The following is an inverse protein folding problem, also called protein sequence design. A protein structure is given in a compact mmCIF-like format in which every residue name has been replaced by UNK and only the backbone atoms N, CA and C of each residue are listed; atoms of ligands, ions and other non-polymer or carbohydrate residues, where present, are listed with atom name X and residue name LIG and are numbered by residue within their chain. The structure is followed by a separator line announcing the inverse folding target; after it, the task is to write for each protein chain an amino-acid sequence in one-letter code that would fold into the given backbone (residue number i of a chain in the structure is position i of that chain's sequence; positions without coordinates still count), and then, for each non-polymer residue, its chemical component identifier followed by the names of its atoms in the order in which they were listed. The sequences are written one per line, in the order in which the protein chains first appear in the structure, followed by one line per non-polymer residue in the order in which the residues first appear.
data_IF_722935997795
#
_entry.id   IF_722935997795
#
_cell.length_a   1.000
_cell.length_b   1.000
_cell.length_c   1.000
_cell.angle_alpha   90.00
_cell.angle_beta   90.00
_cell.angle_gamma   90.00
#
_symmetry.space_group_name_H-M   'P 1'
#
loop_
_entity.id
_entity.type
_entity.pdbx_description
1 polymer ?
#
# COMPACT_ATOMS: atom_id res chain seq x y z
N UNK A 1 -6.10 10.52 -6.19
CA UNK A 1 -4.87 9.62 -5.81
C UNK A 1 -3.56 9.84 -5.68
N UNK A 2 -2.76 10.88 -6.43
CA UNK A 2 -1.38 10.81 -7.05
C UNK A 2 -1.07 11.67 -5.26
N UNK A 3 -1.50 12.19 -4.86
CA UNK A 3 -1.65 13.32 -3.62
C UNK A 3 -1.22 12.18 -2.34
N UNK A 4 -1.84 11.33 -1.88
CA UNK A 4 -2.12 10.67 -1.11
C UNK A 4 -0.62 9.93 -1.23
N UNK A 5 -0.38 9.43 -2.56
CA UNK A 5 0.71 8.25 -2.76
C UNK A 5 2.08 9.06 -2.59
N UNK A 6 1.72 10.86 -2.92
CA UNK A 6 3.27 11.42 -2.66
C UNK A 6 3.52 11.17 -1.37
N UNK A 7 2.34 11.70 -0.76
CA UNK A 7 2.45 11.96 1.08
C UNK A 7 3.01 10.18 1.84
N UNK A 8 2.26 9.70 1.09
CA UNK A 8 3.03 7.96 1.66
C UNK A 8 4.32 8.03 1.47
N UNK A 9 4.63 8.20 -0.16
CA UNK A 9 6.22 8.06 -0.76
C UNK A 9 7.21 8.97 0.50
N UNK A 10 6.40 9.97 0.31
CA UNK A 10 7.27 11.13 1.56
C UNK A 10 7.50 10.74 2.94
N UNK A 11 6.30 10.05 3.39
CA UNK A 11 6.62 9.11 4.80
C UNK A 11 7.62 8.32 4.93
N UNK A 12 7.09 7.05 4.01
CA UNK A 12 8.37 6.14 3.92
C UNK A 12 9.69 6.70 3.69
N UNK A 13 9.86 7.13 2.85
CA UNK A 13 11.16 7.45 2.48
C UNK A 13 12.04 8.29 3.83
N UNK A 14 11.33 9.03 4.39
CA UNK A 14 11.41 10.41 5.72
C UNK A 14 12.21 9.16 7.16
N UNK A 15 11.15 8.20 6.63
CA UNK A 15 10.63 7.79 8.10
C UNK A 15 12.29 6.37 8.23
N UNK A 16 11.67 5.52 6.98
CA UNK A 16 12.79 4.88 7.07
C UNK A 16 14.65 5.36 6.58
N UNK A 17 14.91 6.41 5.66
CA UNK A 17 16.08 6.44 5.32
C UNK A 17 16.08 8.26 5.76
N UNK A 18 15.55 8.73 6.44
CA UNK A 18 15.89 9.94 6.79
C UNK A 18 15.60 11.23 6.04
N UNK A 19 15.69 12.48 6.73
CA UNK A 19 14.78 13.45 6.20
C UNK A 19 16.16 14.01 4.91
N UNK A 20 17.11 14.14 4.99
CA UNK A 20 18.27 14.47 4.32
C UNK A 20 18.43 13.38 2.68
N UNK A 21 17.98 12.55 3.13
CA UNK A 21 17.52 11.50 1.99
C UNK A 21 16.38 11.80 0.95
N UNK A 22 14.92 12.56 1.72
CA UNK A 22 14.10 12.80 1.07
C UNK A 22 14.31 14.48 0.42
N UNK A 23 15.42 15.04 0.98
CA UNK A 23 15.89 16.36 0.61
C UNK A 23 16.58 15.96 -0.61
N UNK A 24 17.69 15.41 -0.68
CA UNK A 24 17.87 14.88 -1.97
C UNK A 24 17.08 14.13 -2.76
N UNK A 25 16.32 13.72 -2.89
CA UNK A 25 14.89 13.39 -4.13
C UNK A 25 14.24 14.89 -4.16
N UNK A 26 13.71 15.36 -3.54
CA UNK A 26 13.29 17.08 -3.85
C UNK A 26 14.10 17.84 -4.50
N UNK A 27 15.11 17.80 -4.44
CA UNK A 27 16.76 18.62 -5.34
C UNK A 27 16.55 18.01 -6.68
N UNK A 28 16.35 16.70 -6.75
CA UNK A 28 16.60 15.83 -7.85
C UNK A 28 15.23 15.87 -8.84
N UNK A 29 14.48 15.82 -8.25
CA UNK A 29 13.00 16.26 -8.97
C UNK A 29 12.73 17.72 -8.99
N UNK A 30 13.34 18.25 -8.75
CA UNK A 30 12.93 19.60 -9.19
C UNK A 30 11.53 20.17 -8.47
N UNK A 31 11.20 19.73 -7.70
CA UNK A 31 9.99 20.01 -6.27
C UNK A 31 10.23 21.30 -5.67
N UNK A 32 9.14 22.04 -6.28
CA UNK A 32 9.17 23.19 -5.22
C UNK A 32 9.00 23.74 -4.18
N UNK A 33 8.29 22.24 -3.43
CA UNK A 33 8.37 22.09 -1.87
C UNK A 33 8.58 20.76 -1.28
N UNK A 34 9.30 20.62 -0.29
CA UNK A 34 8.85 19.83 0.48
C UNK A 34 8.47 18.58 1.26
N UNK A 35 7.36 19.09 1.02
CA UNK A 35 5.95 18.51 1.88
C UNK A 35 4.50 18.28 0.69
N UNK A 36 3.99 17.03 0.44
CA UNK A 36 2.74 17.10 0.27
C UNK A 36 1.48 16.77 1.14
N UNK A 37 0.73 17.39 0.52
CA UNK A 37 -0.59 17.42 0.75
C UNK A 37 -1.52 16.86 0.65
N UNK A 38 -2.45 15.49 1.20
CA UNK A 38 -3.28 14.79 1.05
C UNK A 38 -4.66 15.50 0.14
N UNK A 39 -4.74 16.53 0.41
CA UNK A 39 -5.99 17.10 0.05
C UNK A 39 -5.39 18.46 -1.01
N UNK A 40 -3.91 18.68 -1.79
CA UNK A 40 -4.04 19.43 -2.50
C UNK A 40 -4.19 18.58 -3.66
N UNK A 41 -4.19 19.10 -5.41
CA UNK A 41 -4.05 18.45 -6.33
C UNK A 41 -2.21 18.83 -6.88
N UNK A 42 -1.97 17.86 -7.57
CA UNK A 42 -0.83 17.51 -8.31
C UNK A 42 -0.90 17.24 -9.66
N UNK A 43 0.58 17.73 -10.41
CA UNK A 43 0.26 17.20 -11.83
C UNK A 43 0.55 15.83 -11.95
N UNK A 44 -0.25 15.06 -13.03
CA UNK A 44 -0.17 13.85 -13.02
C UNK A 44 0.91 13.37 -13.75
N UNK A 45 1.88 12.38 -13.41
CA UNK A 45 2.64 11.61 -13.62
C UNK A 45 3.75 12.11 -12.17
N UNK A 46 3.30 13.02 -11.49
CA UNK A 46 4.90 13.75 -10.52
C UNK A 46 4.72 12.23 -9.83
N UNK A 47 3.58 11.61 -9.11
CA UNK A 47 4.17 10.55 -8.56
C UNK A 47 5.10 9.41 -8.71
N UNK A 48 4.89 9.23 -10.22
CA UNK A 48 5.89 8.19 -10.66
C UNK A 48 7.65 8.88 -11.01
N UNK A 49 7.62 10.09 -11.10
CA UNK A 49 8.65 10.64 -11.59
C UNK A 49 9.85 10.73 -10.20
N UNK A 50 8.91 11.08 -8.99
CA UNK A 50 9.17 11.10 -7.75
C UNK A 50 9.88 9.67 -6.79
N UNK A 51 8.63 8.74 -7.32
CA UNK A 51 9.68 7.46 -7.46
C UNK A 51 11.13 7.39 -8.14
N UNK A 52 10.88 7.59 -9.00
CA UNK A 52 11.90 7.09 -9.97
C UNK A 52 13.25 7.74 -9.49
N UNK A 53 13.07 9.51 -8.94
CA UNK A 53 14.39 9.87 -8.79
C UNK A 53 14.17 9.18 -6.59
N UNK A 54 13.59 8.77 -6.54
CA UNK A 54 13.92 7.95 -5.05
C UNK A 54 14.51 6.69 -5.13
N UNK A 55 14.03 5.97 -6.70
CA UNK A 55 14.80 4.92 -6.70
C UNK A 55 16.35 4.94 -7.07
N UNK A 56 16.63 6.06 -8.31
CA UNK A 56 17.99 6.38 -8.70
C UNK A 56 18.93 6.83 -6.98
N UNK A 57 18.22 7.29 -6.08
CA UNK A 57 18.85 8.21 -5.20
C UNK A 57 19.32 6.82 -4.26
N UNK A 58 18.01 5.82 -3.68
CA UNK A 58 18.38 4.69 -3.20
C UNK A 58 19.22 3.55 -4.21
N UNK A 59 19.60 3.80 -5.09
CA UNK A 59 20.18 2.68 -5.45
C UNK A 59 19.13 1.60 -5.70
N UNK A 60 18.12 1.46 -6.09
CA UNK A 60 17.37 0.22 -6.27
C UNK A 60 15.88 0.34 -7.30
N UNK A 61 15.43 -0.55 -7.80
CA UNK A 61 14.26 -0.46 -8.78
C UNK A 61 12.96 0.07 -7.94
N UNK A 62 12.61 0.92 -9.37
CA UNK A 62 11.43 1.29 -9.06
C UNK A 62 10.18 0.91 -8.01
N UNK A 63 10.01 -0.24 -8.42
CA UNK A 63 9.40 -1.52 -8.26
C UNK A 63 9.25 -1.89 -6.81
N UNK A 64 10.38 -1.85 -6.57
CA UNK A 64 10.88 -2.34 -5.60
C UNK A 64 10.45 -1.06 -3.74
N UNK A 65 11.05 0.14 -4.48
CA UNK A 65 10.80 1.22 -4.23
C UNK A 65 8.73 1.67 -3.70
N UNK A 66 7.50 1.27 -4.48
CA UNK A 66 6.32 0.80 -4.62
C UNK A 66 6.35 -0.54 -3.91
N UNK A 67 6.65 -1.49 -3.90
CA UNK A 67 6.11 -2.34 -2.86
C UNK A 67 7.02 -2.25 -1.45
N UNK A 68 7.99 -1.72 -1.03
CA UNK A 68 8.59 -1.29 0.19
C UNK A 68 7.36 -0.05 0.76
N UNK A 69 7.08 0.62 -0.01
CA UNK A 69 6.01 1.73 0.78
C UNK A 69 4.71 1.18 0.85
N UNK A 70 4.11 0.14 -0.20
CA UNK A 70 3.03 -0.29 0.41
C UNK A 70 3.28 -1.05 1.31
N UNK A 71 4.05 -2.29 1.56
CA UNK A 71 4.35 -3.12 3.05
C UNK A 71 4.22 -1.33 4.40
N UNK A 72 4.89 -0.41 4.09
CA UNK A 72 5.28 0.32 5.17
C UNK A 72 3.84 1.22 5.63
N UNK A 73 3.00 1.06 4.41
CA UNK A 73 1.60 1.52 4.95
C UNK A 73 0.98 0.97 5.47
N UNK A 74 1.07 -0.28 5.98
CA UNK A 74 0.28 -1.42 6.58
C UNK A 74 1.29 -1.71 8.08
N UNK A 75 2.52 -1.29 7.86
CA UNK A 75 3.32 -1.87 9.02
C UNK A 75 4.00 -0.61 10.08
N UNK A 76 4.04 0.34 9.42
CA UNK A 76 3.96 1.76 10.17
C UNK A 76 2.54 1.93 11.20
N UNK A 77 3.29 2.34 12.36
CA UNK A 77 2.00 2.84 13.66
C UNK A 77 1.51 3.34 13.39
N UNK A 78 2.08 4.78 12.93
CA UNK A 78 1.34 5.88 12.68
C UNK A 78 0.61 6.03 11.58
N UNK A 79 0.45 4.91 10.88
CA UNK A 79 -0.99 4.37 10.08
C UNK A 79 -1.83 3.09 10.19
N UNK A 80 -1.95 3.06 11.76
CA UNK A 80 -2.58 1.73 11.48
C UNK A 80 -4.18 2.06 11.50
N UNK A 81 -4.70 3.09 11.32
CA UNK A 81 -6.13 3.20 10.19
C UNK A 81 -6.32 2.64 9.04
N UNK A 82 -4.96 2.63 8.59
CA UNK A 82 -5.24 1.61 7.29
C UNK A 82 -5.01 0.66 7.30
N UNK A 83 -3.73 -0.09 8.18
CA UNK A 83 -4.02 -2.00 8.66
C UNK A 83 -5.39 -2.17 9.20
N UNK A 84 -6.30 -1.08 9.80
CA UNK A 84 -7.50 -1.32 10.63
C UNK A 84 -8.62 -1.69 9.66
N UNK A 85 -8.36 -0.53 8.49
CA UNK A 85 -9.23 -0.79 7.60
C UNK A 85 -9.43 -2.23 6.59
N UNK A 86 -7.99 -2.41 6.18
CA UNK A 86 -7.99 -3.76 5.55
C UNK A 86 -8.46 -4.69 6.47
N UNK A 87 -7.93 -5.01 7.94
CA UNK A 87 -8.28 -6.19 8.72
C UNK A 87 -9.88 -5.89 8.67
N UNK A 88 -10.48 -5.44 8.60
CA UNK A 88 -12.25 -5.10 9.16
C UNK A 88 -12.61 -6.25 7.61
N UNK A 89 -11.69 -6.49 6.48
CA UNK A 89 -12.07 -7.38 5.82
C UNK A 89 -12.70 -8.68 6.25
N UNK A 90 -12.26 -9.39 7.23
CA UNK A 90 -12.20 -10.65 7.61
C UNK A 90 -11.74 -11.42 8.44
N UNK A 91 -11.51 -12.07 9.18
CA UNK A 91 -10.68 -13.21 10.30
C UNK A 91 -9.71 -14.41 9.41
N UNK A 92 -10.03 -14.09 8.33
CA UNK A 92 -8.98 -14.65 7.44
C UNK A 92 -8.46 -14.32 6.44
N UNK A 93 -6.72 -14.42 5.85
CA UNK A 93 -6.59 -13.96 4.99
C UNK A 93 -7.23 -13.97 3.34
N UNK A 94 -7.87 -15.38 3.34
CA UNK A 94 -8.97 -15.21 2.17
C UNK A 94 -9.95 -14.46 2.41
N UNK A 95 -10.34 -14.06 3.54
CA UNK A 95 -11.98 -13.40 3.22
C UNK A 95 -11.27 -12.02 3.71
N UNK A 96 -10.02 -11.69 3.90
CA UNK A 96 -9.48 -10.13 3.40
C UNK A 96 -9.36 -10.56 1.72
N UNK A 97 -8.68 -10.88 1.39
CA UNK A 97 -9.30 -10.77 -0.44
C UNK A 97 -10.11 -10.86 -0.98
N UNK A 98 -10.83 -11.51 -0.25
CA UNK A 98 -12.58 -11.87 -0.89
C UNK A 98 -13.13 -10.07 -0.66
N UNK A 99 -12.85 -9.38 0.78
CA UNK A 99 -13.58 -8.54 0.60
C UNK A 99 -12.43 -6.86 -0.25
N UNK A 100 -11.57 -7.43 -0.81
CA UNK A 100 -10.73 -6.02 -1.63
C UNK A 100 -11.29 -5.30 -2.67
N UNK A 101 -12.23 -5.76 -3.33
CA UNK A 101 -13.25 -5.04 -3.95
C UNK A 101 -14.36 -4.02 -3.19
N UNK A 102 -14.56 -4.56 -2.03
CA UNK A 102 -15.28 -3.53 -1.26
C UNK A 102 -14.50 -2.43 -0.55
N UNK A 103 -13.10 -2.48 -0.46
CA UNK A 103 -12.13 -1.34 0.15
C UNK A 103 -11.91 -0.52 -0.60
N UNK A 104 -12.23 0.10 -1.94
CA UNK A 104 -12.46 1.68 -2.00
C UNK A 104 -13.41 2.29 -1.82
N UNK A 105 -14.73 1.36 -1.48
CA UNK A 105 -16.04 2.11 -0.70
C UNK A 105 -15.90 2.26 -0.02
N UNK A 106 -15.51 1.85 1.53
CA UNK A 106 -15.00 1.68 2.67
C UNK A 106 -14.27 2.97 3.35
N UNK A 107 -13.18 3.10 2.44
CA UNK A 107 -12.32 3.94 2.36
C UNK A 107 -12.81 5.46 1.99
N UNK A 108 -13.79 5.71 1.05
CA UNK A 108 -14.67 6.66 0.86
C UNK A 108 -15.33 7.15 1.82
N UNK A 109 -15.97 6.44 2.75
CA UNK A 109 -16.62 6.53 4.13
C UNK A 109 -15.98 7.59 4.76
N UNK A 110 -14.62 7.35 4.88
CA UNK A 110 -13.77 7.97 5.68
C UNK A 110 -13.16 9.48 4.98
N UNK A 111 -12.74 9.34 3.72
CA UNK A 111 -12.42 10.41 2.96
C UNK A 111 -13.31 9.78 1.41
N UNK A 112 -14.18 10.74 1.51
CA UNK A 112 -15.48 11.31 0.00
C UNK A 112 -14.56 11.56 -1.05
N UNK A 113 -13.70 12.27 -1.01
CA UNK A 113 -13.26 12.61 -1.99
C UNK A 113 -11.98 11.63 -2.54
N UNK A 114 -11.57 10.52 -2.09
CA UNK A 114 -10.36 9.80 -2.42
C UNK A 114 -10.07 8.82 -3.79
N UNK A 115 -9.60 9.49 -4.34
CA UNK A 115 -9.35 8.60 -5.83
C UNK A 115 -8.93 6.98 -5.38
N UNK A 116 -9.10 5.56 -5.18
CA UNK A 116 -8.75 4.72 -5.05
C UNK A 116 -8.38 3.88 -6.33
N UNK A 117 -7.81 2.76 -6.85
CA UNK A 117 -7.67 2.48 -7.86
C UNK A 117 -9.19 1.28 -7.81
N UNK A 118 -9.92 0.68 -8.73
CA UNK A 118 -10.48 -0.16 -9.09
C UNK A 118 -9.75 -1.03 -9.21
N UNK A 119 -10.23 -2.27 -8.16
CA UNK A 119 -9.94 -3.33 -7.82
C UNK A 119 -10.83 -4.59 -8.18
N UNK A 120 -10.17 -6.06 -9.11
CA UNK A 120 -11.47 -7.30 -8.74
C UNK A 120 -10.46 -8.40 -8.95
N UNK A 121 -11.00 -8.77 -8.35
CA UNK A 121 -10.58 -10.53 -7.54
C UNK A 121 -11.12 -11.70 -8.23
N UNK A 122 -10.29 -12.65 -9.02
CA UNK A 122 -10.90 -13.75 -9.87
C UNK A 122 -10.21 -14.65 -8.75
N UNK A 123 -10.95 -15.73 -8.72
CA UNK A 123 -10.89 -17.07 -8.16
C UNK A 123 -10.35 -17.89 -9.61
N UNK A 124 -9.60 -18.26 -9.35
CA UNK A 124 -8.23 -19.08 -10.31
C UNK A 124 -7.71 -20.85 -9.93
N UNK A 125 -8.37 -21.22 -8.61
CA UNK A 125 -8.54 -22.27 -8.18
C UNK A 125 -8.67 -22.61 -6.71
N UNK A 126 -8.24 -23.25 -5.68
CA UNK A 126 -8.76 -23.38 -4.57
C UNK A 126 -7.09 -23.07 -4.14
N UNK A 127 -7.39 -21.65 -2.99
CA UNK A 127 -6.57 -21.29 -2.67
C UNK A 127 -5.56 -20.45 -3.70
N UNK A 128 -6.16 -19.93 -5.01
CA UNK A 128 -5.15 -19.20 -5.72
C UNK A 128 -6.34 -18.05 -6.44
N UNK A 129 -5.70 -16.76 -6.12
CA UNK A 129 -6.63 -15.72 -6.74
C UNK A 129 -5.37 -14.72 -7.70
N UNK A 130 -6.51 -14.26 -7.97
CA UNK A 130 -6.04 -13.09 -9.24
C UNK A 130 -6.77 -11.91 -9.07
N UNK A 131 -5.88 -10.64 -8.61
CA UNK A 131 -6.17 -9.69 -8.38
C UNK A 131 -5.96 -8.66 -9.65
N UNK A 132 -7.14 -7.98 -10.13
CA UNK A 132 -6.69 -7.13 -11.15
C UNK A 132 -6.89 -5.90 -10.73
N UNK A 133 -5.94 -4.62 -10.58
CA UNK A 133 -5.70 -3.38 -10.26
C UNK A 133 -5.72 -2.72 -11.44
N UNK A 134 -6.68 -1.88 -11.79
CA UNK A 134 -6.97 -0.76 -12.67
C UNK A 134 -6.62 0.39 -11.99
N UNK A 135 -5.28 1.30 -12.25
CA UNK A 135 -4.74 2.48 -11.58
C UNK A 135 -4.58 2.84 -12.61
N UNK A 136 -4.64 4.63 -12.96
CA UNK A 136 -3.78 5.37 -13.75
C UNK A 136 -2.34 5.55 -13.17
N UNK A 137 -1.83 5.34 -12.12
CA UNK A 137 -1.17 5.10 -11.76
C UNK A 137 -0.32 3.92 -12.14
N UNK A 138 1.36 3.93 -13.02
CA UNK A 138 2.35 2.46 -13.10
C UNK A 138 2.31 1.59 -11.80
N UNK A 139 2.85 2.61 -10.93
CA UNK A 139 3.53 1.69 -9.76
C UNK A 139 2.29 0.88 -8.19
N UNK A 140 1.04 1.14 -8.89
CA UNK A 140 0.08 0.84 -8.26
C UNK A 140 -0.11 -0.90 -7.94
N UNK A 141 -0.20 -1.49 -8.74
CA UNK A 141 0.18 -2.79 -8.60
C UNK A 141 1.04 -3.62 -7.83
N UNK A 142 2.73 -3.24 -7.54
CA UNK A 142 3.83 -2.80 -6.98
C UNK A 142 3.63 -2.42 -5.43
N UNK A 143 2.62 -1.59 -5.19
CA UNK A 143 1.82 -0.75 -3.98
C UNK A 143 1.44 -2.01 -3.41
N UNK A 144 0.22 -2.59 -4.20
CA UNK A 144 -0.50 -3.49 -3.63
C UNK A 144 -0.23 -4.34 -3.16
N UNK A 145 0.81 -5.17 -4.01
CA UNK A 145 1.85 -6.46 -4.12
C UNK A 145 2.42 -6.38 -1.78
N UNK A 146 3.13 -5.14 -2.18
CA UNK A 146 3.90 -4.94 -0.75
C UNK A 146 2.57 -4.66 0.35
N UNK A 147 1.39 -4.03 0.27
CA UNK A 147 -0.06 -4.01 1.03
C UNK A 147 -0.05 -5.91 1.24
N UNK A 148 -0.67 -6.33 0.49
CA UNK A 148 -0.65 -7.93 0.58
C UNK A 148 -0.33 -8.63 1.10
N UNK A 149 1.29 -8.79 0.96
CA UNK A 149 2.62 -9.07 1.84
C UNK A 149 2.38 -8.80 3.16
N UNK A 150 2.22 -7.53 3.68
CA UNK A 150 2.27 -7.21 4.80
C UNK A 150 1.36 -7.52 5.75
N UNK A 151 -0.10 -7.89 4.52
CA UNK A 151 -1.43 -8.17 5.36
C UNK A 151 -1.48 -9.76 5.05
N UNK A 152 -0.49 -10.71 4.70
CA UNK A 152 -0.57 -11.91 4.48
C UNK A 152 0.43 -12.28 6.20
N UNK A 153 1.37 -11.57 6.29
CA UNK A 153 2.00 -11.38 7.39
C UNK A 153 1.58 -11.05 9.01
N UNK A 154 0.65 -10.23 8.69
CA UNK A 154 -0.51 -9.96 10.08
C UNK A 154 -1.59 -10.98 10.43
N UNK A 155 -2.00 -11.44 9.01
CA UNK A 155 -3.09 -12.38 9.16
C UNK A 155 -2.50 -13.82 9.86
N UNK A 156 -0.91 -13.56 9.85
CA UNK A 156 -0.24 -15.28 10.30
C UNK A 156 -0.20 -16.57 8.60
N UNK A 157 -0.17 -16.09 7.74
CA UNK A 157 -0.71 -16.28 6.59
C UNK A 157 0.33 -16.68 5.33
N UNK A 158 1.37 -17.60 4.71
CA UNK A 158 2.16 -18.19 4.29
C UNK A 158 1.83 -17.86 3.01
N UNK A 159 2.04 -17.09 2.09
CA UNK A 159 1.65 -16.86 0.48
C UNK A 159 2.37 -16.42 -0.28
N UNK A 160 2.10 -16.89 -1.59
CA UNK A 160 3.27 -16.18 -2.92
C UNK A 160 2.40 -15.44 -3.55
N UNK A 161 2.93 -14.14 -3.28
CA UNK A 161 2.39 -12.58 -4.01
C UNK A 161 3.27 -12.42 -5.10
N UNK A 162 2.89 -12.48 -6.54
CA UNK A 162 3.59 -11.65 -7.64
C UNK A 162 3.10 -10.92 -8.55
N UNK A 163 3.51 -9.87 -8.92
CA UNK A 163 3.05 -8.97 -9.93
C UNK A 163 3.29 -9.78 -11.59
N UNK A 164 2.12 -9.57 -11.85
CA UNK A 164 1.97 -10.32 -13.16
C UNK A 164 1.60 -8.73 -14.47
N UNK A 165 2.79 -8.15 -14.82
CA UNK A 165 2.64 -7.11 -15.76
C UNK A 165 2.40 -5.68 -14.42
N UNK A 166 1.42 -4.92 -15.17
CA UNK A 166 1.32 -3.67 -14.57
C UNK A 166 0.18 -3.43 -13.49
N UNK A 167 -1.04 -4.19 -13.87
CA UNK A 167 -2.31 -4.18 -13.53
C UNK A 167 -3.06 -5.58 -12.53
N UNK A 168 -2.26 -6.52 -13.04
CA UNK A 168 -2.26 -7.89 -11.82
C UNK A 168 -1.25 -8.42 -11.08
N UNK A 169 -1.73 -9.34 -10.27
CA UNK A 169 -1.50 -9.97 -9.05
C UNK A 169 -1.91 -11.32 -8.88
N UNK A 170 -0.93 -12.13 -8.67
CA UNK A 170 -1.43 -13.78 -8.20
C UNK A 170 -1.02 -13.65 -6.68
N UNK A 171 -2.22 -14.13 -6.42
CA UNK A 171 -1.79 -14.51 -4.65
C UNK A 171 -1.82 -16.25 -4.63
N UNK A 172 -1.33 -16.80 -4.05
CA UNK A 172 -0.93 -18.41 -4.04
C UNK A 172 -1.36 -18.57 -2.15
N UNK A 173 -1.94 -19.23 -1.56
CA UNK A 173 -2.51 -19.15 -0.40
C UNK A 173 -1.33 -20.77 -0.04
N UNK A 174 -0.23 -20.22 0.40
CA UNK A 174 0.07 -22.13 0.84
C UNK A 174 0.05 -22.44 2.39
N UNK A 175 -0.17 -21.72 3.08
CA UNK A 175 -0.33 -22.35 4.94
C UNK A 175 -1.29 -20.81 4.89
N UNK A 176 -2.59 -21.09 5.81
CA UNK A 176 -3.76 -20.30 6.43
C UNK A 176 -2.65 -20.26 7.78
N UNK A 177 -1.83 -20.91 8.78
CA UNK A 177 -2.01 -20.66 9.97
C UNK A 177 -0.10 -20.75 9.76
N UNK A 178 0.64 -20.51 9.29
CA UNK A 178 2.49 -20.59 9.34
C UNK A 178 2.63 -19.52 10.45
N UNK A 179 1.89 -18.24 10.59
CA UNK A 179 2.67 -17.56 11.64
C UNK A 179 1.57 -17.54 12.49
N UNK A 180 1.68 -16.84 14.04
CA UNK A 180 0.60 -16.25 15.63
C UNK A 180 0.56 -14.77 14.49
N UNK A 181 -1.10 -14.97 14.35
CA UNK A 181 -1.67 -13.38 13.66
C UNK A 181 -1.15 -12.28 14.91
N UNK A 182 -1.48 -11.30 13.91
CA UNK A 182 -0.60 -9.95 14.97
C UNK A 182 -2.86 -9.60 15.39
N UNK A 183 -2.14 -9.07 16.96
CA UNK A 183 -3.43 -8.86 17.50
C UNK A 183 -4.81 -7.89 17.17
N UNK A 184 -5.72 -7.81 16.81
CA UNK A 184 -6.13 -6.65 16.27
C UNK A 184 -7.40 -6.38 16.58
N UNK A 185 -7.61 -5.44 17.44
CA UNK A 185 -8.85 -4.87 18.30
C UNK A 185 -9.24 -3.90 16.92
N UNK A 186 -10.99 -3.62 17.01
CA UNK A 186 -11.76 -2.89 16.31
C UNK A 186 -11.58 -1.21 16.81
N UNK A 187 -11.84 -1.52 18.42
CA UNK A 187 -12.35 -0.01 19.13
C UNK A 187 -10.39 0.56 19.45
N UNK A 188 -10.76 1.69 19.46
CA UNK A 188 -9.35 2.66 19.89
C UNK A 188 -9.40 2.75 21.21
N UNK A 189 -7.86 1.85 21.49
CA UNK A 189 -7.95 1.93 23.35
C UNK A 189 -8.59 3.15 24.02
N UNK A 190 -9.05 3.02 24.78
CA UNK A 190 -9.74 4.46 25.88
C UNK A 190 -8.31 5.51 25.89
N UNK A 191 -8.49 6.55 25.69
CA UNK A 191 -7.39 7.55 26.11
C UNK A 191 -7.79 7.75 27.39
N UNK A 192 -7.05 6.88 28.25
CA UNK A 192 -6.64 6.72 30.13
C UNK A 192 -6.58 8.78 30.31
N UNK A 193 -7.20 9.24 30.30
CA UNK A 193 -6.71 10.84 30.73
C UNK A 193 -6.56 10.85 32.25
#
# INVERSE_FOLDING_TARGET
MDALLLRSLQGYVRDTFGPQVWQAICRRSALPVEIFEPMLRYDRGLADRVAQNAADVLGRPVETIWEDMGTYLVTNPSHEGVRRLLRFGGVSFADFLHSLEEMPGRARLAMSDITLPEIQLLEAGPEQFRIVCRSRLQGMGRVLVGMLTAMADDYGALCLIEAEGQDRITVRVLDTAHAKARHFDLAMPERQG
#
